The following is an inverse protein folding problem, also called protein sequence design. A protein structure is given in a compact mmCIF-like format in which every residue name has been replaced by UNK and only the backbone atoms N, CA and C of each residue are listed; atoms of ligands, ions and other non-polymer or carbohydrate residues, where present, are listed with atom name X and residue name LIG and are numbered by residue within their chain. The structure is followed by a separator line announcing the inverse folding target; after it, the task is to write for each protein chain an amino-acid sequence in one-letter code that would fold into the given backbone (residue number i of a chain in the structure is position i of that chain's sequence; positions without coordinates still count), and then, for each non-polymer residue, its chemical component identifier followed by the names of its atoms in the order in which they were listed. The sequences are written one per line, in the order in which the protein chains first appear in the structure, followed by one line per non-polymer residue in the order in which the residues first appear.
data_IF_018625063213
#
_entry.id   IF_018625063213
#
_cell.length_a   1.000
_cell.length_b   1.000
_cell.length_c   1.000
_cell.angle_alpha   90.00
_cell.angle_beta   90.00
_cell.angle_gamma   90.00
#
_symmetry.space_group_name_H-M   'P 1'
#
loop_
_entity.id
_entity.type
_entity.pdbx_description
1 polymer ?
#
# COMPACT_ATOMS: atom_id res chain seq x y z
N UNK A 1 -0.14 5.85 1.17
CA UNK A 1 0.88 5.87 -0.09
C UNK A 1 1.11 6.22 -1.41
N UNK A 2 1.76 6.67 -1.87
CA UNK A 2 1.78 7.00 -3.55
C UNK A 2 3.00 6.32 -3.98
N UNK A 3 2.92 5.84 -5.16
CA UNK A 3 3.58 5.98 -6.30
C UNK A 3 4.52 6.48 -7.08
N UNK A 4 5.70 6.79 -7.36
CA UNK A 4 6.27 7.69 -8.55
C UNK A 4 6.67 6.99 -9.60
N UNK A 5 5.67 7.01 -10.79
CA UNK A 5 5.77 6.34 -11.90
C UNK A 5 7.40 6.96 -12.93
N UNK A 6 7.88 6.28 -13.40
CA UNK A 6 9.07 6.68 -14.36
C UNK A 6 8.86 7.66 -15.35
N UNK A 7 8.85 8.88 -15.61
CA UNK A 7 8.41 9.64 -16.85
C UNK A 7 7.93 8.97 -18.25
N UNK A 8 8.72 8.01 -18.10
CA UNK A 8 8.79 6.99 -20.00
C UNK A 8 7.67 6.26 -19.75
N UNK A 9 7.20 5.77 -18.41
CA UNK A 9 6.29 4.46 -17.92
C UNK A 9 5.66 4.91 -16.59
N UNK A 10 5.00 5.39 -16.46
CA UNK A 10 3.76 5.67 -15.34
C UNK A 10 3.44 4.38 -14.89
N UNK A 11 3.67 3.12 -14.83
CA UNK A 11 3.34 1.61 -14.36
C UNK A 11 4.64 1.84 -13.58
N UNK A 12 5.69 1.71 -14.23
CA UNK A 12 6.80 1.53 -13.63
C UNK A 12 7.23 2.17 -12.29
N UNK A 13 7.21 1.62 -11.14
CA UNK A 13 7.55 2.83 -9.99
C UNK A 13 8.87 2.45 -9.56
N UNK A 14 9.64 4.16 -9.69
CA UNK A 14 11.08 4.17 -9.47
C UNK A 14 11.09 4.42 -8.13
N UNK A 15 9.99 5.20 -7.34
CA UNK A 15 9.85 5.74 -6.15
C UNK A 15 8.60 5.81 -5.39
N UNK A 16 8.20 5.58 -3.87
CA UNK A 16 7.01 5.85 -3.40
C UNK A 16 7.50 6.76 -2.43
N UNK A 17 6.44 7.73 -1.72
CA UNK A 17 6.14 8.43 -0.76
C UNK A 17 4.74 8.17 -0.10
N UNK A 18 4.73 8.52 1.20
CA UNK A 18 3.89 8.56 2.14
C UNK A 18 3.27 9.65 2.57
N UNK A 19 2.25 9.52 3.11
CA UNK A 19 1.97 11.02 3.84
C UNK A 19 2.14 12.04 5.09
N UNK A 20 2.89 11.11 5.67
CA UNK A 20 3.77 11.67 6.30
C UNK A 20 5.36 12.07 5.86
N UNK A 21 5.55 11.66 4.65
CA UNK A 21 6.91 12.22 3.95
C UNK A 21 7.75 11.10 3.90
N UNK A 22 7.70 10.01 4.18
CA UNK A 22 9.01 9.00 4.32
C UNK A 22 8.98 8.51 2.59
N UNK A 23 10.08 8.44 1.78
CA UNK A 23 10.20 8.07 0.82
C UNK A 23 11.34 6.97 0.49
N UNK A 24 10.79 6.27 -0.42
CA UNK A 24 11.51 4.85 -0.76
C UNK A 24 12.26 4.87 -1.92
N UNK A 25 12.93 5.34 -2.82
CA UNK A 25 13.71 5.44 -4.36
C UNK A 25 14.49 3.84 -4.55
N UNK A 26 14.53 3.79 -5.62
CA UNK A 26 14.97 2.80 -6.05
C UNK A 26 16.16 3.11 -7.11
N UNK A 27 17.05 3.28 -6.31
CA UNK A 27 18.44 3.81 -7.27
C UNK A 27 18.70 3.18 -8.59
N UNK A 28 18.58 2.29 -8.16
CA UNK A 28 19.30 2.04 -9.63
C UNK A 28 18.25 2.38 -10.97
N UNK A 29 17.16 2.71 -11.07
CA UNK A 29 16.16 3.02 -11.62
C UNK A 29 16.07 4.78 -11.37
N UNK A 30 16.23 5.14 -10.79
CA UNK A 30 16.28 6.67 -10.59
C UNK A 30 17.32 7.48 -11.03
N UNK A 31 18.41 7.07 -11.51
CA UNK A 31 19.48 7.36 -12.26
C UNK A 31 19.67 7.48 -13.31
N UNK A 32 18.24 7.16 -14.10
CA UNK A 32 17.67 7.51 -15.46
C UNK A 32 17.21 8.80 -15.55
N UNK A 33 16.67 9.36 -14.60
CA UNK A 33 15.50 10.78 -14.69
C UNK A 33 16.48 11.39 -14.06
N UNK A 34 16.13 13.12 -14.26
CA UNK A 34 16.44 14.50 -13.68
C UNK A 34 16.30 14.18 -12.51
N UNK A 35 17.12 14.43 -11.24
CA UNK A 35 16.98 14.52 -10.28
C UNK A 35 15.79 15.76 -9.28
N UNK A 36 16.07 16.73 -10.66
CA UNK A 36 14.68 17.79 -9.89
C UNK A 36 13.35 17.40 -10.58
N UNK A 37 13.26 16.86 -11.51
CA UNK A 37 12.14 16.16 -12.06
C UNK A 37 11.43 15.22 -10.98
N UNK A 38 12.44 14.51 -10.66
CA UNK A 38 12.40 13.43 -9.49
C UNK A 38 11.78 14.12 -8.21
N UNK A 39 12.56 15.11 -7.53
CA UNK A 39 11.72 15.50 -6.12
C UNK A 39 11.09 16.90 -6.39
N UNK A 40 10.56 17.33 -7.79
CA UNK A 40 9.04 17.91 -7.25
C UNK A 40 8.07 16.58 -7.82
N UNK A 41 8.29 15.35 -8.33
CA UNK A 41 7.30 14.49 -8.60
C UNK A 41 7.03 13.63 -7.55
N UNK A 42 8.17 13.40 -6.66
CA UNK A 42 7.95 13.24 -4.91
C UNK A 42 7.12 14.25 -3.77
N UNK A 43 7.14 15.59 -3.97
CA UNK A 43 6.47 16.28 -3.65
C UNK A 43 4.75 16.51 -3.91
N UNK A 44 4.99 16.46 -5.11
CA UNK A 44 3.34 16.40 -5.84
C UNK A 44 3.05 15.31 -5.27
N UNK A 45 3.15 14.30 -5.41
CA UNK A 45 2.60 12.51 -4.87
C UNK A 45 2.55 12.46 -3.31
N UNK A 46 3.39 13.26 -2.49
CA UNK A 46 3.15 13.49 -1.19
C UNK A 46 1.40 14.27 -1.01
N UNK A 47 1.57 15.62 -1.83
CA UNK A 47 0.36 16.48 -1.42
C UNK A 47 -0.68 15.64 -1.81
N UNK A 48 -0.86 15.07 -2.98
CA UNK A 48 -1.89 14.17 -2.79
C UNK A 48 -2.27 13.07 -1.93
N UNK A 49 -0.80 12.66 -1.24
CA UNK A 49 -0.81 11.75 -0.40
C UNK A 49 -1.90 12.17 1.00
N UNK A 50 -1.22 13.02 1.01
CA UNK A 50 -2.22 14.16 2.07
C UNK A 50 -3.70 13.90 2.26
N UNK A 51 -3.75 14.91 1.18
CA UNK A 51 -5.12 15.34 0.56
C UNK A 51 -5.94 14.04 0.69
N UNK A 52 -5.29 12.95 0.04
CA UNK A 52 -7.10 11.80 0.11
C UNK A 52 -6.91 10.74 1.60
N UNK A 53 -5.88 11.21 2.32
CA UNK A 53 -6.02 11.10 3.59
C UNK A 53 -7.02 11.63 4.57
N UNK A 54 -6.97 13.00 4.30
CA UNK A 54 -7.98 14.25 4.97
C UNK A 54 -9.02 13.82 4.44
N UNK A 55 -9.61 13.13 3.65
CA UNK A 55 -10.81 12.55 2.13
C UNK A 55 -11.11 11.27 2.63
N UNK A 56 -10.59 10.30 3.47
CA UNK A 56 -10.83 9.20 4.18
C UNK A 56 -10.81 8.99 5.09
N UNK A 57 -10.35 9.89 5.75
CA UNK A 57 -10.09 9.90 7.25
C UNK A 57 -11.52 10.64 8.06
N UNK A 58 -12.44 11.17 7.22
CA UNK A 58 -13.57 11.88 7.68
C UNK A 58 -14.20 10.70 7.79
N UNK A 59 -14.39 9.49 7.70
CA UNK A 59 -14.68 7.79 7.47
C UNK A 59 -14.18 6.68 8.63
N UNK A 60 -13.14 7.13 8.88
CA UNK A 60 -12.42 5.98 9.48
C UNK A 60 -11.74 6.38 11.49
N UNK A 61 -12.10 4.83 11.83
CA UNK A 61 -12.03 4.47 13.26
C UNK A 61 -10.02 4.59 12.71
N UNK A 62 -9.35 5.75 13.14
CA UNK A 62 -8.38 5.33 13.36
C UNK A 62 -7.61 4.39 14.70
N UNK A 63 -7.34 3.70 14.57
CA UNK A 63 -6.68 2.42 15.76
C UNK A 63 -4.99 2.62 15.91
N UNK A 64 -4.46 3.10 16.60
CA UNK A 64 -2.83 2.94 16.69
C UNK A 64 -2.53 1.43 16.53
N UNK A 65 -1.80 1.43 15.54
CA UNK A 65 -1.09 0.24 15.47
C UNK A 65 -0.22 0.13 16.57
N UNK A 66 0.06 0.70 17.80
CA UNK A 66 0.74 0.15 18.49
C UNK A 66 0.38 -1.05 19.29
N UNK A 67 1.59 -2.03 19.54
CA UNK A 67 1.42 -3.39 20.24
C UNK A 67 0.29 -4.27 19.83
N UNK A 68 -0.19 -4.30 18.41
CA UNK A 68 -1.09 -4.79 17.77
C UNK A 68 -0.59 -5.57 16.53
N UNK A 69 -0.99 -6.58 16.29
CA UNK A 69 -0.78 -7.62 14.74
C UNK A 69 -1.62 -5.98 13.87
N UNK A 70 -0.96 -5.97 12.84
CA UNK A 70 -0.79 -5.35 11.97
C UNK A 70 -0.87 -5.91 9.98
N UNK A 71 -2.19 -5.86 9.80
CA UNK A 71 -2.44 -6.34 8.33
C UNK A 71 -2.17 -5.75 6.93
N UNK A 72 -1.30 -5.56 5.96
CA UNK A 72 -1.05 -4.95 5.18
C UNK A 72 -1.89 -5.45 4.20
N UNK A 73 -2.99 -5.28 3.05
CA UNK A 73 -3.24 -5.36 2.24
C UNK A 73 -3.13 -5.13 1.16
N UNK A 74 -2.92 -5.78 0.02
CA UNK A 74 -3.04 -4.68 -1.84
C UNK A 74 -3.89 -6.03 -2.36
N UNK A 75 -4.03 -5.46 -3.37
CA UNK A 75 -4.09 -6.06 -5.15
C UNK A 75 -2.84 -7.20 -5.60
N UNK A 76 -2.07 -6.82 -5.34
CA UNK A 76 -0.89 -7.60 -5.83
C UNK A 76 0.60 -6.33 -5.61
N UNK A 77 2.02 -7.06 -5.79
CA UNK A 77 2.70 -6.13 -5.36
C UNK A 77 3.76 -6.46 -6.88
N UNK A 78 4.34 -5.74 -7.71
CA UNK A 78 5.23 -5.60 -8.89
C UNK A 78 6.84 -5.12 -8.22
N UNK A 79 7.06 -3.95 -7.87
CA UNK A 79 7.99 -3.17 -7.77
C UNK A 79 8.22 -3.22 -5.70
N UNK A 80 7.15 -3.56 -5.46
CA UNK A 80 6.83 -3.31 -3.92
C UNK A 80 7.29 -2.38 -3.13
N UNK A 81 7.37 -0.76 -3.84
CA UNK A 81 8.08 0.41 -3.49
C UNK A 81 7.05 1.23 -1.99
N UNK A 82 5.98 0.99 -2.64
CA UNK A 82 4.56 1.41 -2.12
C UNK A 82 4.19 0.49 -1.15
N UNK A 83 4.19 -0.56 -0.87
CA UNK A 83 4.18 -1.81 0.44
C UNK A 83 5.48 -1.37 1.39
N UNK A 84 6.45 -0.84 0.92
CA UNK A 84 8.02 -1.18 1.73
C UNK A 84 7.80 0.64 2.40
N UNK A 85 7.19 1.69 1.60
CA UNK A 85 6.94 2.16 2.54
C UNK A 85 6.26 2.42 3.95
N UNK A 86 4.94 1.87 3.51
CA UNK A 86 4.07 1.52 4.65
C UNK A 86 4.50 0.67 5.44
N UNK A 87 5.22 -0.60 5.36
CA UNK A 87 5.94 -1.14 5.89
C UNK A 87 6.81 -0.37 6.98
N UNK A 88 7.45 0.37 6.70
CA UNK A 88 8.94 0.65 7.13
C UNK A 88 8.03 2.62 8.14
N UNK A 89 6.76 2.90 7.83
CA UNK A 89 6.07 4.14 8.42
C UNK A 89 5.64 2.98 9.70
N UNK A 90 5.06 2.07 9.50
CA UNK A 90 3.93 0.79 10.52
C UNK A 90 5.51 0.50 11.83
N UNK A 91 6.58 0.15 11.21
CA UNK A 91 7.14 0.26 12.16
C UNK A 91 7.71 1.05 12.96
N UNK A 92 8.08 2.36 12.86
CA UNK A 92 7.45 3.56 13.65
C UNK A 92 6.88 4.04 14.77
N UNK A 93 5.92 2.72 14.53
CA UNK A 93 4.63 2.88 15.40
C UNK A 93 4.30 1.67 16.06
N UNK A 94 5.70 1.22 16.41
CA UNK A 94 5.67 -0.19 16.87
C UNK A 94 4.85 -1.35 17.41
N UNK A 95 4.21 -1.77 15.68
CA UNK A 95 3.52 -2.63 16.06
C UNK A 95 3.94 -4.03 16.89
N UNK A 96 2.99 -5.02 17.44
CA UNK A 96 3.74 -6.49 17.63
C UNK A 96 3.77 -6.85 16.46
N UNK A 97 3.08 -7.30 15.52
CA UNK A 97 3.61 -8.18 13.90
C UNK A 97 2.68 -6.82 13.31
N UNK A 98 4.18 -7.32 12.21
CA UNK A 98 3.42 -6.69 10.24
C UNK A 98 3.00 -7.88 9.38
N UNK A 99 1.82 -8.20 9.13
CA UNK A 99 1.56 -9.85 7.95
C UNK A 99 1.63 -8.83 6.98
N UNK A 100 2.25 -9.15 5.90
CA UNK A 100 1.40 -8.63 4.31
C UNK A 100 1.08 -9.85 3.56
N UNK A 101 -0.19 -9.10 3.48
CA UNK A 101 -1.08 -10.28 2.47
C UNK A 101 -1.85 -9.91 0.86
N UNK A 102 -1.33 -10.34 0.13
CA UNK A 102 -1.47 -10.21 -1.12
C UNK A 102 -1.79 -11.46 -2.24
N UNK A 103 -2.73 -11.42 -3.11
CA UNK A 103 -3.35 -12.19 -4.42
C UNK A 103 -1.96 -12.53 -4.98
N UNK A 104 -0.77 -11.66 -5.58
CA UNK A 104 0.35 -11.55 -5.99
C UNK A 104 1.41 -11.18 -5.71
N UNK A 105 2.66 -11.39 -5.84
CA UNK A 105 4.15 -11.10 -5.51
C UNK A 105 4.76 -11.47 -6.33
N UNK A 106 5.72 -10.52 -6.92
CA UNK A 106 7.03 -11.17 -7.92
C UNK A 106 8.43 -12.20 -6.96
N UNK A 107 9.29 -13.15 -7.37
CA UNK A 107 9.97 -13.77 -6.75
C UNK A 107 11.05 -13.03 -6.19
N UNK A 108 11.30 -12.20 -6.49
CA UNK A 108 12.38 -10.98 -6.24
C UNK A 108 11.71 -10.01 -5.36
N UNK A 109 10.81 -9.43 -5.47
CA UNK A 109 9.93 -8.97 -4.69
C UNK A 109 9.48 -9.33 -3.16
N UNK A 110 8.93 -10.52 -3.29
CA UNK A 110 8.72 -11.79 -1.99
C UNK A 110 10.21 -11.85 -1.17
N UNK A 111 11.02 -11.69 -1.91
CA UNK A 111 12.58 -12.17 -1.07
C UNK A 111 12.77 -10.76 -0.36
N UNK A 112 12.20 -9.52 -0.59
CA UNK A 112 12.56 -8.24 0.04
C UNK A 112 11.68 -7.99 0.98
N UNK A 113 10.46 -8.40 0.89
CA UNK A 113 9.16 -8.10 1.35
C UNK A 113 9.42 -9.08 3.16
N UNK A 114 9.93 -10.56 2.58
CA UNK A 114 10.21 -11.55 3.64
C UNK A 114 11.14 -10.98 4.42
N UNK A 115 12.01 -10.41 4.73
CA UNK A 115 13.15 -9.47 5.62
C UNK A 115 12.31 -8.53 6.36
N UNK A 116 11.67 -8.40 5.39
CA UNK A 116 11.46 -6.76 6.11
C UNK A 116 9.95 -6.78 7.17
N UNK A 117 9.26 -8.16 7.27
CA UNK A 117 8.08 -8.26 7.96
C UNK A 117 8.13 -9.80 8.84
N UNK A 118 6.82 -10.02 9.85
CA UNK A 118 7.19 -10.89 10.30
C UNK A 118 6.85 -12.27 9.29
N UNK A 119 5.40 -11.70 8.64
CA UNK A 119 5.03 -12.74 7.77
C UNK A 119 4.78 -11.88 6.02
N UNK A 120 4.93 -13.17 5.48
CA UNK A 120 4.08 -12.63 3.63
C UNK A 120 3.02 -13.47 3.58
N UNK A 121 1.80 -13.39 3.12
CA UNK A 121 0.96 -14.57 2.69
C UNK A 121 0.62 -13.88 1.69
N UNK A 122 1.04 -14.72 0.75
CA UNK A 122 0.37 -14.62 -1.19
C UNK A 122 0.01 -16.01 -1.82
N UNK A 123 -0.80 -15.99 -2.29
CA UNK A 123 -1.55 -16.82 -3.49
C UNK A 123 -0.32 -17.56 -4.64
N UNK A 124 0.11 -16.60 -5.44
CA UNK A 124 0.99 -16.63 -6.28
C UNK A 124 2.31 -15.79 -5.92
N UNK A 125 3.57 -16.29 -5.91
CA UNK A 125 4.48 -16.07 -5.91
C UNK A 125 5.78 -16.37 -7.36
N UNK A 126 5.09 -16.14 -8.84
CA UNK A 126 5.78 -16.45 -9.45
C UNK A 126 7.14 -15.78 -9.77
N UNK A 127 8.40 -16.87 -10.65
CA UNK A 127 9.91 -16.45 -10.42
C UNK A 127 9.35 -15.06 -11.48
N UNK A 128 10.55 -14.35 -11.71
CA UNK A 128 10.75 -13.23 -12.26
C UNK A 128 10.25 -13.35 -13.76
N UNK A 129 11.09 -14.34 -14.38
CA UNK A 129 10.88 -14.66 -16.07
C UNK A 129 9.21 -15.41 -16.47
N UNK A 130 8.60 -15.83 -15.43
CA UNK A 130 7.12 -16.05 -15.84
C UNK A 130 6.15 -14.69 -15.33
N UNK A 131 6.77 -13.85 -14.21
CA UNK A 131 5.87 -12.87 -13.68
C UNK A 131 5.19 -11.74 -15.13
N UNK A 132 3.82 -11.72 -15.19
CA UNK A 132 2.94 -11.31 -16.38
C UNK A 132 3.12 -9.37 -16.48
N UNK A 133 4.41 -8.75 -15.56
CA UNK A 133 4.75 -7.45 -16.06
C UNK A 133 4.35 -6.52 -15.09
N UNK A 134 2.78 -6.85 -14.40
CA UNK A 134 1.71 -5.91 -13.76
C UNK A 134 0.88 -6.94 -13.56
N UNK A 135 0.15 -6.04 -12.07
CA UNK A 135 -0.45 -6.87 -11.05
C UNK A 135 -1.57 -7.33 -11.89
N UNK A 136 -1.99 -6.12 -12.44
CA UNK A 136 -3.91 -5.86 -13.36
C UNK A 136 -4.05 -7.44 -14.07
N UNK A 137 -2.68 -7.80 -14.85
CA UNK A 137 -2.31 -9.27 -16.04
C UNK A 137 -2.94 -10.25 -14.56
N UNK A 138 -2.94 -10.07 -13.25
CA UNK A 138 -3.77 -11.63 -13.22
C UNK A 138 -4.38 -11.74 -12.83
N UNK A 139 -5.61 -10.45 -13.21
CA UNK A 139 -6.94 -10.10 -12.96
C UNK A 139 -8.41 -10.49 -14.43
N UNK A 140 -9.21 -10.83 -14.08
CA UNK A 140 -10.01 -10.87 -15.28
C UNK A 140 -10.74 -9.25 -16.02
N UNK A 141 -10.95 -8.83 -14.52
CA UNK A 141 -11.17 -7.28 -14.87
C UNK A 141 -10.46 -6.43 -14.12
N UNK A 142 -9.31 -6.00 -14.27
CA UNK A 142 -9.22 -4.87 -12.84
C UNK A 142 -9.54 -3.33 -13.45
N UNK A 143 -10.42 -3.01 -13.04
CA UNK A 143 -10.64 -1.35 -12.93
C UNK A 143 -10.50 -0.92 -11.40
N UNK A 144 -10.21 0.43 -12.02
CA UNK A 144 -9.68 1.36 -10.78
C UNK A 144 -10.96 2.10 -9.99
N UNK A 145 -10.62 1.76 -9.18
CA UNK A 145 -12.03 2.14 -8.14
C UNK A 145 -11.88 3.20 -8.11
N UNK A 146 -12.63 4.52 -7.77
CA UNK A 146 -12.72 5.63 -7.70
C UNK A 146 -12.58 5.94 -6.20
N UNK A 147 -12.51 7.24 -5.77
CA UNK A 147 -12.37 8.09 -4.54
C UNK A 147 -14.16 7.91 -3.87
N UNK A 148 -14.88 8.10 -4.76
CA UNK A 148 -16.37 8.39 -3.92
C UNK A 148 -16.19 6.79 -3.99
N UNK A 149 -16.26 5.76 -4.82
CA UNK A 149 -16.52 4.36 -4.37
C UNK A 149 -16.17 3.43 -3.18
N UNK A 150 -14.56 4.84 -2.75
CA UNK A 150 -14.25 3.78 -1.55
C UNK A 150 -14.33 4.59 -0.34
N UNK A 151 -15.19 6.16 -0.78
CA UNK A 151 -15.44 6.35 0.43
C UNK A 151 -16.92 5.66 1.14
N UNK A 152 -17.29 5.16 0.12
CA UNK A 152 -18.83 4.88 0.18
C UNK A 152 -18.53 3.80 0.84
N UNK A 153 -17.72 2.71 0.16
CA UNK A 153 -17.13 1.72 0.94
C UNK A 153 -16.79 1.69 2.56
N UNK A 154 -15.76 2.62 2.94
CA UNK A 154 -15.60 2.62 4.43
C UNK A 154 -17.30 3.44 5.25
N UNK A 155 -18.08 3.88 4.72
CA UNK A 155 -18.89 4.31 5.54
C UNK A 155 -20.27 3.21 5.60
N UNK A 156 -20.28 2.19 4.59
CA UNK A 156 -20.57 0.91 4.63
C UNK A 156 -20.21 -0.08 5.72
N UNK A 157 -18.79 -0.30 5.64
CA UNK A 157 -18.24 -0.64 6.88
C UNK A 157 -17.91 -0.08 8.25
N UNK A 158 -18.24 1.04 8.00
CA UNK A 158 -18.58 1.96 9.59
C UNK A 158 -19.91 1.51 10.54
N UNK A 159 -21.23 1.77 9.28
CA UNK A 159 -22.42 0.73 10.21
C UNK A 159 -22.45 -0.14 10.03
N UNK A 160 -22.20 -1.41 9.57
CA UNK A 160 -22.02 -2.30 9.60
C UNK A 160 -21.09 -3.14 11.40
N UNK A 161 -19.79 -2.35 11.26
CA UNK A 161 -18.99 -2.51 12.60
C UNK A 161 -19.72 -1.81 13.98
N UNK A 162 -20.39 -0.83 13.97
CA UNK A 162 -20.89 -0.56 15.00
C UNK A 162 -22.42 -1.37 15.69
N UNK A 163 -22.63 -1.78 14.01
CA UNK A 163 -24.12 -2.62 14.83
C UNK A 163 -23.58 -3.90 15.40
N UNK A 164 -22.45 -4.96 15.24
CA UNK A 164 -22.18 -5.88 15.63
C UNK A 164 -21.82 -5.18 17.20
N UNK A 165 -21.07 -4.13 17.48
CA UNK A 165 -20.44 -4.04 18.39
C UNK A 165 -21.89 -3.91 19.69
N UNK A 166 -23.14 -3.45 19.45
CA UNK A 166 -24.18 -3.11 20.09
C UNK A 166 -24.92 -4.63 19.79
N UNK A 167 -24.36 -5.78 19.15
CA UNK A 167 -25.16 -6.85 19.27
C UNK A 167 -24.59 -7.45 20.50
N UNK A 168 -22.72 -7.38 20.11
CA UNK A 168 -22.02 -8.23 21.43
C UNK A 168 -22.47 -7.58 22.68
N UNK A 169 -22.60 -6.68 23.01
CA UNK A 169 -22.85 -5.44 25.02
C UNK A 169 -24.02 -5.97 24.95
N UNK A 170 -25.05 -6.73 24.74
CA UNK A 170 -26.03 -7.40 24.92
C UNK A 170 -26.28 -8.51 25.59
N UNK A 171 -24.81 -9.37 25.74
CA UNK A 171 -24.79 -10.68 26.52
C UNK A 171 -24.10 -10.76 27.21
N UNK A 172 -23.94 -9.57 28.47
CA UNK A 172 -22.84 -9.21 29.66
C UNK A 172 -24.27 -9.15 30.94
#
# INVERSE_FOLDING_TARGET
TRKIGHPNNSEYAIAAVSENGMVIINRNESVTVDEDWLKREIEKEHQLAISRRKIYSSTEYISSPENKIVILVDDGVATGLTMRVAISELKYRNPKKIIVAVPVVSRSTADILIREVEELVALLIPTDDIYLGSVGAYYDAFKQITDEEIINLLKQYKEHFKKNKTEEGDFL
#
